data_IF_251882959217
#
_entry.id   IF_251882959217
#
_cell.length_a   1.000
_cell.length_b   1.000
_cell.length_c   1.000
_cell.angle_alpha   90.00
_cell.angle_beta   90.00
_cell.angle_gamma   90.00
#
_symmetry.space_group_name_H-M   'P 1'
#
loop_
_entity.id
_entity.type
_entity.pdbx_description
1 polymer ?
#
# COMPACT_ATOMS: atom_id res chain seq x y z
N UNK A 1 -64.73 -20.94 -25.54
CA UNK A 1 -64.54 -20.98 -24.59
C UNK A 1 -63.00 -21.93 -24.52
N UNK A 2 -63.09 -23.02 -25.43
CA UNK A 2 -62.14 -24.42 -25.63
C UNK A 2 -60.37 -22.88 -25.96
N UNK A 3 -60.80 -22.51 -27.10
CA UNK A 3 -59.53 -21.77 -27.57
C UNK A 3 -58.64 -20.72 -26.33
N UNK A 4 -60.32 -19.81 -25.77
CA UNK A 4 -59.33 -18.96 -24.62
C UNK A 4 -58.48 -19.92 -23.30
N UNK A 5 -59.08 -21.08 -23.14
CA UNK A 5 -58.36 -21.79 -22.44
C UNK A 5 -57.17 -22.37 -22.38
N UNK A 6 -56.97 -22.61 -24.06
CA UNK A 6 -55.65 -23.11 -24.48
C UNK A 6 -54.59 -21.95 -25.10
N UNK A 7 -55.01 -20.74 -24.69
CA UNK A 7 -54.13 -19.54 -24.98
C UNK A 7 -53.86 -19.06 -23.41
N UNK A 8 -54.68 -19.53 -22.68
CA UNK A 8 -53.75 -19.01 -21.18
C UNK A 8 -52.79 -19.87 -20.49
N UNK A 9 -53.57 -21.88 -21.04
CA UNK A 9 -52.31 -22.78 -20.72
C UNK A 9 -50.72 -22.49 -21.16
N UNK A 10 -51.11 -21.91 -22.83
CA UNK A 10 -49.98 -21.59 -22.91
C UNK A 10 -48.86 -21.07 -22.62
N UNK A 11 -49.56 -19.69 -22.06
CA UNK A 11 -48.84 -18.44 -21.21
C UNK A 11 -48.38 -19.30 -20.27
N UNK A 12 -48.85 -19.58 -19.11
CA UNK A 12 -48.58 -20.10 -18.04
C UNK A 12 -47.34 -21.28 -18.08
N UNK A 13 -47.87 -21.93 -19.61
CA UNK A 13 -46.17 -22.92 -19.31
C UNK A 13 -45.32 -21.95 -20.15
N UNK A 14 -45.36 -21.45 -20.59
CA UNK A 14 -43.97 -20.12 -20.78
C UNK A 14 -43.47 -19.24 -20.12
N UNK A 15 -44.11 -19.12 -18.99
CA UNK A 15 -43.85 -18.42 -17.43
C UNK A 15 -42.47 -18.81 -17.34
N UNK A 16 -41.42 -18.46 -16.71
CA UNK A 16 -40.05 -19.53 -16.37
C UNK A 16 -40.35 -19.46 -14.58
N UNK A 17 -41.54 -19.80 -13.94
CA UNK A 17 -41.34 -19.34 -13.07
C UNK A 17 -42.53 -20.08 -12.01
N UNK A 18 -42.86 -20.20 -10.79
CA UNK A 18 -43.61 -20.97 -9.78
C UNK A 18 -45.07 -19.68 -10.14
N UNK A 19 -46.23 -20.19 -10.60
CA UNK A 19 -47.30 -19.20 -10.83
C UNK A 19 -48.44 -19.88 -10.06
N UNK A 20 -49.38 -19.20 -9.06
CA UNK A 20 -50.10 -19.45 -8.35
C UNK A 20 -51.12 -18.53 -8.58
N UNK A 21 -52.90 -18.78 -8.18
CA UNK A 21 -53.60 -17.83 -8.10
C UNK A 21 -54.36 -18.18 -7.61
N UNK A 22 -55.05 -17.13 -6.55
CA UNK A 22 -56.20 -17.24 -5.21
C UNK A 22 -57.44 -16.13 -6.16
N UNK A 23 -58.43 -16.82 -5.07
CA UNK A 23 -59.51 -15.68 -3.95
C UNK A 23 -59.44 -14.58 -3.98
N UNK A 24 -59.85 -14.01 -3.43
CA UNK A 24 -59.82 -12.78 -2.34
C UNK A 24 -60.33 -13.24 -1.06
N UNK A 25 -60.69 -14.55 -0.76
CA UNK A 25 -60.45 -15.45 0.62
C UNK A 25 -59.70 -16.29 0.60
N UNK A 26 -58.34 -15.88 -0.10
CA UNK A 26 -57.18 -16.58 -0.03
C UNK A 26 -57.33 -18.25 -0.38
N UNK A 27 -57.64 -18.63 -0.74
CA UNK A 27 -58.43 -19.91 -1.43
C UNK A 27 -57.53 -20.17 -3.20
N UNK A 28 -56.85 -21.26 -3.29
CA UNK A 28 -56.15 -21.54 -4.62
C UNK A 28 -57.50 -21.74 -5.62
N UNK A 29 -56.68 -21.14 -6.62
CA UNK A 29 -57.70 -21.60 -7.63
C UNK A 29 -56.99 -22.31 -8.69
N UNK A 30 -55.85 -22.39 -8.36
CA UNK A 30 -54.59 -23.36 -9.29
C UNK A 30 -53.53 -22.97 -9.26
N UNK A 31 -52.28 -23.85 -10.04
CA UNK A 31 -50.84 -23.50 -9.96
C UNK A 31 -50.49 -23.78 -11.38
N UNK A 32 -49.50 -23.06 -12.09
CA UNK A 32 -49.05 -23.85 -13.36
C UNK A 32 -48.02 -25.26 -12.84
N UNK A 33 -47.56 -25.66 -14.17
CA UNK A 33 -46.96 -27.26 -13.87
C UNK A 33 -45.46 -27.03 -13.22
N UNK A 34 -44.72 -25.62 -13.40
CA UNK A 34 -43.61 -25.80 -12.96
C UNK A 34 -43.61 -25.60 -11.49
N UNK A 35 -44.58 -24.66 -10.94
CA UNK A 35 -45.12 -24.58 -9.61
C UNK A 35 -45.10 -26.31 -8.66
N UNK A 36 -45.82 -27.63 -9.24
CA UNK A 36 -46.12 -28.21 -9.21
C UNK A 36 -45.02 -29.15 -9.32
N UNK A 37 -43.89 -29.20 -10.20
CA UNK A 37 -42.73 -29.18 -10.55
C UNK A 37 -41.76 -29.35 -9.28
N UNK A 38 -41.83 -28.19 -9.03
CA UNK A 38 -40.94 -27.76 -8.02
C UNK A 38 -41.09 -28.38 -6.40
N UNK A 39 -42.49 -28.51 -6.32
CA UNK A 39 -42.99 -29.06 -4.58
C UNK A 39 -42.91 -29.96 -4.84
N UNK A 40 -43.08 -30.76 -5.93
CA UNK A 40 -43.23 -32.47 -6.31
C UNK A 40 -44.57 -32.78 -6.04
N UNK A 41 -45.65 -32.14 -6.24
CA UNK A 41 -47.36 -32.19 -6.49
C UNK A 41 -47.87 -31.88 -7.15
N UNK A 42 -49.21 -32.06 -7.32
CA UNK A 42 -50.08 -32.32 -8.86
C UNK A 42 -51.03 -31.29 -8.53
N UNK A 43 -50.71 -30.25 -9.47
CA UNK A 43 -52.00 -29.12 -9.66
C UNK A 43 -52.98 -29.39 -8.93
N UNK A 44 -54.06 -30.26 -9.40
CA UNK A 44 -55.29 -30.70 -8.86
C UNK A 44 -55.45 -30.34 -7.31
N UNK A 45 -54.42 -30.91 -6.45
CA UNK A 45 -54.11 -31.19 -5.16
C UNK A 45 -54.14 -29.63 -4.17
N UNK A 46 -54.07 -28.47 -5.37
CA UNK A 46 -54.12 -27.65 -4.76
C UNK A 46 -55.74 -26.60 -5.00
N UNK A 47 -56.50 -26.87 -5.81
CA UNK A 47 -57.81 -26.31 -5.79
C UNK A 47 -58.75 -26.36 -4.48
N UNK A 48 -59.18 -24.95 -4.35
CA UNK A 48 -59.67 -24.81 -3.33
C UNK A 48 -59.29 -24.90 -2.00
N UNK A 49 -57.83 -25.17 -1.50
CA UNK A 49 -56.74 -25.29 -0.41
C UNK A 49 -56.87 -23.80 0.16
N UNK A 50 -56.38 -23.68 1.13
CA UNK A 50 -56.44 -22.12 1.70
C UNK A 50 -54.68 -22.20 1.76
N UNK A 51 -54.70 -20.64 1.52
CA UNK A 51 -53.34 -20.08 2.04
C UNK A 51 -52.32 -20.60 2.99
N UNK A 52 -51.00 -20.94 2.69
CA UNK A 52 -50.11 -21.77 3.58
C UNK A 52 -50.42 -23.08 4.06
N UNK A 53 -51.14 -23.92 3.43
CA UNK A 53 -51.70 -25.42 3.65
C UNK A 53 -50.13 -26.58 3.45
N UNK A 54 -48.95 -25.64 2.29
CA UNK A 54 -47.62 -26.19 2.13
C UNK A 54 -46.54 -26.04 3.58
N UNK A 55 -47.18 -24.83 4.14
CA UNK A 55 -45.98 -24.32 5.24
C UNK A 55 -44.48 -23.96 4.33
N UNK A 56 -44.43 -23.72 3.35
CA UNK A 56 -43.44 -23.87 2.58
C UNK A 56 -42.09 -22.38 2.31
N UNK A 57 -43.33 -21.00 3.13
CA UNK A 57 -42.98 -19.98 2.50
C UNK A 57 -43.74 -19.29 3.67
N UNK A 58 -43.24 -18.91 4.81
CA UNK A 58 -44.10 -18.30 5.56
C UNK A 58 -43.88 -16.53 5.24
N UNK A 59 -42.47 -16.37 4.33
CA UNK A 59 -43.21 -14.86 3.98
C UNK A 59 -43.75 -14.95 2.42
N UNK A 60 -43.91 -15.49 1.50
CA UNK A 60 -45.16 -15.66 0.65
C UNK A 60 -46.54 -15.73 1.29
N UNK A 61 -46.78 -16.24 2.31
CA UNK A 61 -48.55 -16.24 2.78
C UNK A 61 -48.39 -15.30 3.56
N UNK A 62 -47.55 -14.36 3.90
CA UNK A 62 -47.67 -13.07 4.74
C UNK A 62 -47.57 -12.15 3.16
N UNK A 63 -47.00 -11.82 2.50
CA UNK A 63 -47.29 -11.41 1.60
C UNK A 63 -48.37 -11.18 0.29
N UNK A 64 -48.86 -12.43 0.51
CA UNK A 64 -50.41 -12.73 -0.59
C UNK A 64 -51.59 -12.09 0.46
N UNK A 65 -51.13 -11.89 1.86
CA UNK A 65 -52.45 -11.68 2.86
C UNK A 65 -52.59 -10.23 2.94
N UNK A 66 -51.52 -9.85 2.95
CA UNK A 66 -50.99 -8.15 2.85
C UNK A 66 -51.41 -7.47 1.75
N UNK A 67 -50.85 -8.10 0.56
CA UNK A 67 -51.60 -7.53 -0.78
C UNK A 67 -52.55 -7.74 -0.75
N UNK A 68 -53.56 -9.09 -1.34
CA UNK A 68 -55.00 -8.79 -1.03
C UNK A 68 -56.02 -7.90 -0.52
N UNK A 69 -55.24 -7.39 0.85
CA UNK A 69 -55.96 -6.89 1.63
C UNK A 69 -55.67 -5.45 1.23
N UNK A 70 -54.39 -4.78 0.44
CA UNK A 70 -53.97 -3.72 0.21
C UNK A 70 -55.12 -2.86 -0.83
N UNK A 71 -55.31 -1.81 -1.37
CA UNK A 71 -55.27 -1.51 -2.50
C UNK A 71 -54.81 -1.23 -3.70
N UNK A 72 -53.66 -1.89 -3.64
CA UNK A 72 -53.09 -2.39 -4.99
C UNK A 72 -53.41 -2.79 -5.96
N UNK A 73 -53.02 -2.44 -6.89
CA UNK A 73 -53.47 -3.37 -8.19
C UNK A 73 -52.26 -4.38 -8.68
N UNK A 74 -51.29 -4.00 -8.03
CA UNK A 74 -50.01 -4.60 -8.71
C UNK A 74 -48.71 -4.81 -7.50
N UNK A 75 -48.05 -5.46 -6.68
CA UNK A 75 -47.04 -5.69 -6.44
C UNK A 75 -46.14 -6.52 -6.67
N UNK A 76 -44.64 -6.23 -5.64
CA UNK A 76 -43.65 -7.51 -6.07
C UNK A 76 -42.42 -7.36 -4.22
N UNK A 77 -42.37 -8.36 -4.48
CA UNK A 77 -41.61 -8.55 -3.23
C UNK A 77 -39.97 -9.73 -3.53
N UNK A 78 -39.08 -9.64 -2.66
CA UNK A 78 -38.51 -10.69 -2.76
C UNK A 78 -38.83 -11.36 -1.34
N UNK A 79 -39.07 -12.56 -1.39
CA UNK A 79 -38.79 -13.75 -0.66
C UNK A 79 -37.68 -15.12 -0.56
N UNK A 80 -37.29 -15.02 0.63
CA UNK A 80 -36.95 -16.91 1.05
C UNK A 80 -38.09 -17.58 1.01
N UNK A 81 -37.49 -18.81 0.52
CA UNK A 81 -38.55 -20.38 0.69
C UNK A 81 -37.54 -21.45 0.64
N UNK A 82 -38.00 -22.54 1.56
CA UNK A 82 -37.34 -23.57 1.57
C UNK A 82 -37.62 -24.69 0.33
N UNK A 83 -37.11 -24.77 -0.23
CA UNK A 83 -37.21 -26.08 -1.56
C UNK A 83 -36.71 -27.32 -1.67
N UNK A 84 -37.64 -28.23 -1.17
CA UNK A 84 -36.91 -29.43 -0.40
C UNK A 84 -35.30 -29.55 0.26
N UNK A 85 -35.53 -28.67 1.26
CA UNK A 85 -34.28 -28.64 2.19
C UNK A 85 -33.23 -27.52 1.70
N UNK A 86 -33.59 -26.58 0.91
CA UNK A 86 -32.98 -26.11 -0.01
C UNK A 86 -33.45 -24.10 0.03
N UNK A 87 -32.43 -23.48 0.90
CA UNK A 87 -33.20 -22.14 0.78
C UNK A 87 -32.77 -21.48 -0.71
N UNK A 88 -33.73 -20.80 -1.23
CA UNK A 88 -34.15 -20.32 -2.36
C UNK A 88 -34.75 -19.38 -2.02
N UNK A 89 -33.95 -18.14 -3.22
CA UNK A 89 -34.69 -16.57 -3.08
C UNK A 89 -35.77 -16.76 -4.87
N UNK A 90 -36.66 -16.07 -4.09
CA UNK A 90 -37.78 -16.06 -5.30
C UNK A 90 -38.09 -13.93 -5.38
N UNK A 91 -38.37 -13.73 -6.38
CA UNK A 91 -38.86 -12.23 -6.61
C UNK A 91 -40.58 -12.68 -7.06
N UNK A 92 -41.46 -12.47 -5.96
CA UNK A 92 -43.13 -12.69 -6.52
C UNK A 92 -43.57 -11.74 -6.83
N UNK A 93 -43.81 -11.11 -8.30
CA UNK A 93 -44.65 -10.40 -8.63
C UNK A 93 -46.36 -10.74 -8.54
N UNK A 94 -46.84 -9.79 -8.12
CA UNK A 94 -48.77 -10.00 -7.63
C UNK A 94 -49.55 -9.02 -8.87
N UNK A 95 -51.04 -9.19 -9.46
CA UNK A 95 -51.74 -8.69 -9.55
C UNK A 95 -53.00 -9.10 -9.22
N UNK A 96 -53.76 -8.29 -8.97
CA UNK A 96 -55.62 -8.23 -9.05
C UNK A 96 -55.85 -8.41 -10.34
N UNK A 97 -56.78 -9.18 -10.64
CA UNK A 97 -57.86 -9.30 -11.51
C UNK A 97 -59.05 -9.35 -11.05
N UNK A 98 -60.56 -9.53 -12.30
CA UNK A 98 -61.50 -9.53 -11.75
C UNK A 98 -62.34 -9.00 -10.70
N UNK A 99 -61.96 -7.50 -10.68
CA UNK A 99 -62.28 -7.01 -9.70
C UNK A 99 -62.06 -6.80 -8.39
N UNK A 100 -60.79 -6.94 -8.28
CA UNK A 100 -60.57 -7.34 -6.93
C UNK A 100 -60.57 -8.74 -6.22
N UNK A 101 -61.21 -9.69 -7.00
CA UNK A 101 -62.22 -10.91 -6.00
C UNK A 101 -60.68 -12.41 -6.73
N UNK A 102 -60.01 -12.03 -7.29
CA UNK A 102 -59.01 -12.92 -7.63
C UNK A 102 -57.07 -12.08 -7.46
N UNK A 103 -56.14 -12.25 -7.53
CA UNK A 103 -54.94 -12.19 -7.78
C UNK A 103 -54.12 -13.34 -8.60
N UNK A 104 -53.17 -13.32 -9.16
CA UNK A 104 -52.10 -14.05 -9.89
C UNK A 104 -50.86 -13.47 -9.24
N UNK A 105 -49.90 -14.27 -8.96
CA UNK A 105 -48.84 -14.26 -8.51
C UNK A 105 -47.45 -15.29 -9.18
N UNK A 106 -46.41 -14.79 -9.52
CA UNK A 106 -45.58 -14.95 -10.95
C UNK A 106 -44.17 -14.98 -9.04
N UNK A 107 -43.76 -16.12 -8.96
CA UNK A 107 -42.41 -16.83 -8.06
C UNK A 107 -41.26 -16.67 -9.44
N UNK A 108 -40.00 -15.71 -9.63
CA UNK A 108 -39.32 -15.89 -10.46
C UNK A 108 -37.69 -16.60 -9.38
N UNK A 109 -37.06 -17.84 -10.10
CA UNK A 109 -36.01 -18.16 -9.04
C UNK A 109 -34.84 -17.47 -8.80
N UNK A 110 -34.59 -16.03 -8.28
CA UNK A 110 -33.67 -15.17 -8.22
C UNK A 110 -32.12 -15.66 -7.40
N UNK A 111 -31.87 -17.04 -7.04
CA UNK A 111 -30.88 -17.47 -6.07
C UNK A 111 -29.76 -17.37 -6.80
N UNK A 112 -29.62 -18.12 -7.53
CA UNK A 112 -27.92 -17.97 -8.49
C UNK A 112 -27.42 -16.33 -8.99
N UNK A 113 -28.59 -15.77 -8.80
CA UNK A 113 -28.14 -13.98 -9.41
C UNK A 113 -28.02 -13.62 -8.06
N UNK A 114 -28.62 -13.43 -6.95
CA UNK A 114 -28.41 -13.10 -6.21
C UNK A 114 -26.90 -13.55 -5.73
N UNK A 115 -26.78 -15.23 -5.39
CA UNK A 115 -25.37 -15.73 -5.04
C UNK A 115 -24.48 -14.94 -5.59
N UNK A 116 -24.28 -14.71 -7.31
CA UNK A 116 -23.31 -13.99 -7.73
C UNK A 116 -22.87 -12.86 -7.27
N UNK A 117 -24.47 -11.92 -7.30
CA UNK A 117 -24.08 -10.31 -6.80
C UNK A 117 -23.59 -10.37 -5.80
N UNK A 118 -23.93 -10.59 -4.70
CA UNK A 118 -22.89 -11.36 -3.31
C UNK A 118 -21.90 -11.70 -3.05
N UNK A 119 -21.57 -12.91 -4.20
CA UNK A 119 -20.02 -13.27 -3.85
C UNK A 119 -19.34 -12.42 -4.94
N UNK A 120 -19.70 -11.46 -5.46
CA UNK A 120 -18.94 -10.32 -6.41
C UNK A 120 -18.87 -9.36 -5.49
N UNK A 121 -20.18 -8.84 -4.44
CA UNK A 121 -19.84 -7.61 -3.79
C UNK A 121 -19.06 -7.52 -2.52
N UNK A 122 -18.77 -9.02 -2.57
CA UNK A 122 -17.84 -9.41 -0.66
C UNK A 122 -16.30 -9.48 -1.44
N UNK A 123 -15.99 -9.78 -2.84
CA UNK A 123 -15.01 -10.22 -3.71
C UNK A 123 -14.30 -8.60 -4.00
N UNK A 124 -15.02 -7.77 -4.20
CA UNK A 124 -14.58 -6.17 -4.46
C UNK A 124 -14.60 -5.63 -2.99
N UNK A 125 -15.53 -6.05 -2.13
CA UNK A 125 -15.02 -4.97 -0.67
C UNK A 125 -14.01 -5.95 -0.32
N UNK A 126 -13.56 -7.28 0.00
CA UNK A 126 -12.47 -7.49 0.21
C UNK A 126 -10.75 -7.10 -0.57
N UNK A 127 -11.08 -6.86 -2.09
CA UNK A 127 -10.38 -6.14 -2.78
C UNK A 127 -9.73 -5.25 -2.11
N UNK A 128 -11.00 -3.98 -2.44
CA UNK A 128 -10.75 -2.47 -1.56
C UNK A 128 -9.67 -2.60 -0.10
N UNK A 129 -10.10 -3.29 0.85
CA UNK A 129 -9.81 -3.45 2.06
C UNK A 129 -7.96 -4.13 1.93
N UNK A 130 -8.16 -5.05 1.19
CA UNK A 130 -6.97 -5.24 0.78
C UNK A 130 -5.37 -4.38 0.02
N UNK A 131 -5.76 -3.72 -0.77
CA UNK A 131 -5.59 -2.62 -1.46
C UNK A 131 -5.08 -1.08 -0.33
N UNK A 132 -6.53 -0.76 0.33
CA UNK A 132 -6.33 0.08 1.42
C UNK A 132 -5.07 -0.06 2.70
N UNK A 133 -5.67 -1.61 3.21
CA UNK A 133 -4.30 -2.09 4.06
C UNK A 133 -2.89 -1.87 3.82
N UNK A 134 -2.78 -2.08 2.56
CA UNK A 134 -1.46 -2.06 1.85
C UNK A 134 -1.14 -0.74 1.48
N UNK A 135 -1.66 0.35 1.89
CA UNK A 135 -1.43 1.26 1.38
C UNK A 135 -0.64 2.23 -0.12
N UNK A 136 -0.88 1.44 -0.80
CA UNK A 136 -0.63 1.76 -2.04
C UNK A 136 -1.62 2.14 -2.98
N UNK A 137 -0.99 3.10 -3.65
CA UNK A 137 -1.39 3.39 -4.82
C UNK A 137 -1.78 2.61 -6.15
N UNK A 138 -3.01 2.33 -6.58
CA UNK A 138 -3.02 1.52 -7.72
C UNK A 138 -2.92 2.27 -9.07
N UNK A 139 -2.73 1.69 -10.29
CA UNK A 139 -2.72 2.14 -11.77
C UNK A 139 -2.96 0.76 -12.46
N UNK A 140 -3.84 1.71 -13.62
CA UNK A 140 -4.42 0.50 -14.48
C UNK A 140 -4.01 1.49 -16.04
N UNK A 141 -3.24 0.46 -16.78
CA UNK A 141 -2.67 1.85 -18.24
C UNK A 141 -3.18 0.49 -19.42
N UNK A 142 -4.70 1.52 -19.83
CA UNK A 142 -5.08 0.59 -21.53
C UNK A 142 -3.60 1.00 -22.77
N UNK A 143 -3.19 0.19 -22.51
CA UNK A 143 -2.41 0.24 -24.05
C UNK A 143 -2.82 0.53 -25.56
N UNK A 144 -3.41 0.31 -25.28
CA UNK A 144 -4.62 0.58 -27.02
C UNK A 144 -4.99 2.06 -27.03
N UNK A 145 -5.45 2.67 -26.06
CA UNK A 145 -6.23 3.87 -25.97
C UNK A 145 -4.83 4.60 -25.41
N UNK A 146 -4.10 4.35 -24.57
CA UNK A 146 -3.20 4.82 -24.23
C UNK A 146 -3.59 5.71 -22.49
N UNK A 147 -4.63 5.23 -22.35
CA UNK A 147 -5.37 6.18 -20.70
C UNK A 147 -4.90 5.25 -19.51
N UNK A 148 -4.44 6.05 -18.53
CA UNK A 148 -4.24 5.56 -17.44
C UNK A 148 -5.08 5.71 -16.25
N UNK A 149 -5.72 5.06 -15.47
CA UNK A 149 -6.49 5.26 -14.23
C UNK A 149 -5.34 5.13 -13.40
N UNK A 150 -5.47 6.24 -12.93
CA UNK A 150 -4.50 6.47 -11.40
C UNK A 150 -5.59 6.41 -9.99
N UNK A 151 -5.50 5.82 -8.57
CA UNK A 151 -6.09 5.42 -7.80
C UNK A 151 -5.84 6.88 -6.67
N UNK A 152 -7.26 7.32 -6.35
CA UNK A 152 -7.58 8.64 -5.54
C UNK A 152 -5.74 8.71 -4.32
N UNK A 153 -5.55 7.13 -3.87
CA UNK A 153 -4.30 6.88 -3.24
C UNK A 153 -2.84 7.55 -3.84
N UNK A 154 -2.86 6.57 -5.18
CA UNK A 154 -1.56 7.03 -5.75
C UNK A 154 -1.60 8.60 -5.88
N UNK A 155 -2.57 9.73 -6.15
CA UNK A 155 -2.53 10.85 -6.02
C UNK A 155 -2.23 11.72 -4.80
N UNK A 156 -2.69 10.85 -3.76
CA UNK A 156 -2.74 11.49 -2.52
C UNK A 156 -0.44 11.07 -1.99
N UNK A 157 -0.24 10.25 -2.50
CA UNK A 157 0.88 9.43 -2.06
C UNK A 157 1.87 10.63 -3.12
N UNK A 158 1.43 11.06 -3.87
CA UNK A 158 2.27 12.57 -4.56
C UNK A 158 2.17 13.95 -3.81
N UNK A 159 1.02 14.05 -3.29
CA UNK A 159 0.75 14.95 -1.92
C UNK A 159 -0.60 15.49 -3.06
N UNK A 160 -1.05 15.12 -4.02
CA UNK A 160 -1.86 15.62 -4.86
C UNK A 160 -3.27 15.24 -4.49
N UNK A 161 -4.55 16.28 -4.58
CA UNK A 161 -5.84 15.75 -4.45
C UNK A 161 -6.22 15.12 -5.70
N UNK A 162 -7.73 14.80 -5.80
CA UNK A 162 -7.96 13.87 -7.19
C UNK A 162 -8.35 14.75 -8.78
N UNK A 163 -8.47 16.07 -8.53
CA UNK A 163 -8.49 16.90 -9.42
C UNK A 163 -7.08 17.91 -9.83
N UNK A 164 -6.11 17.09 -9.19
CA UNK A 164 -4.83 18.28 -9.25
C UNK A 164 -3.88 17.37 -10.13
N UNK A 165 -4.17 16.34 -10.60
CA UNK A 165 -3.16 15.39 -11.54
C UNK A 165 -4.22 14.20 -12.27
N UNK A 166 -3.95 15.11 -13.69
CA UNK A 166 -4.49 13.54 -14.82
C UNK A 166 -4.13 12.21 -14.80
N UNK A 167 -5.11 11.54 -15.64
CA UNK A 167 -4.91 10.17 -15.89
C UNK A 167 -4.51 9.84 -17.09
N UNK A 168 -3.12 10.79 -17.53
CA UNK A 168 -2.39 10.31 -18.67
C UNK A 168 -0.95 9.83 -18.20
N UNK A 169 -0.36 8.48 -18.63
CA UNK A 169 0.97 7.96 -18.53
C UNK A 169 2.23 9.36 -18.38
N UNK A 170 2.12 10.84 -19.05
CA UNK A 170 3.07 11.25 -18.67
C UNK A 170 3.06 11.90 -16.75
N UNK A 171 2.01 11.91 -16.27
CA UNK A 171 1.71 12.06 -15.17
C UNK A 171 2.36 11.51 -13.95
N UNK A 172 2.68 10.43 -14.39
CA UNK A 172 3.98 9.08 -13.67
C UNK A 172 5.20 9.40 -14.60
N UNK A 173 5.44 9.33 -16.13
CA UNK A 173 6.75 9.36 -16.70
C UNK A 173 7.30 10.48 -16.40
N UNK A 174 6.49 11.77 -16.33
CA UNK A 174 7.14 12.76 -16.08
C UNK A 174 7.35 13.66 -14.65
N UNK A 175 7.16 12.95 -13.51
CA UNK A 175 8.07 13.14 -12.27
C UNK A 175 8.66 11.93 -11.95
N UNK A 176 9.30 10.63 -12.53
CA UNK A 176 10.43 9.90 -12.79
C UNK A 176 11.89 11.13 -12.10
N UNK A 177 12.80 10.81 -11.64
CA UNK A 177 13.83 11.38 -11.45
C UNK A 177 14.40 11.48 -12.66
N UNK A 178 14.96 12.32 -13.47
CA UNK A 178 15.60 12.50 -14.78
C UNK A 178 16.88 11.45 -15.01
N UNK A 179 18.14 11.38 -13.90
CA UNK A 179 18.87 10.22 -13.92
C UNK A 179 18.60 8.28 -14.15
N UNK A 180 17.08 7.97 -13.68
CA UNK A 180 16.30 7.71 -13.75
C UNK A 180 15.36 7.23 -15.06
N UNK A 181 14.80 8.14 -15.48
CA UNK A 181 14.08 7.81 -16.62
C UNK A 181 14.19 7.19 -17.74
N UNK A 182 15.35 6.97 -18.26
CA UNK A 182 15.74 6.35 -19.38
C UNK A 182 15.81 4.57 -18.81
N UNK A 183 16.33 4.85 -17.61
CA UNK A 183 16.41 3.13 -16.94
C UNK A 183 14.91 2.25 -16.87
N UNK A 184 13.61 3.41 -16.03
CA UNK A 184 12.56 3.23 -16.21
C UNK A 184 11.90 2.70 -17.45
N UNK A 185 11.63 3.30 -18.33
CA UNK A 185 11.61 3.83 -19.50
C UNK A 185 12.09 1.95 -20.03
N UNK A 186 12.91 1.59 -20.33
CA UNK A 186 13.87 0.70 -20.78
C UNK A 186 12.90 -0.68 -20.04
N UNK A 187 12.95 -0.53 -18.57
CA UNK A 187 12.03 -1.69 -17.68
C UNK A 187 10.83 -2.14 -18.30
N UNK A 188 9.96 -0.84 -18.40
CA UNK A 188 8.49 -0.70 -18.88
C UNK A 188 8.50 -1.20 -19.92
N UNK A 189 9.35 -1.35 -21.28
CA UNK A 189 9.28 -1.72 -22.54
C UNK A 189 9.33 -2.89 -22.56
N UNK A 190 10.62 -3.82 -21.52
CA UNK A 190 11.29 -4.98 -21.23
C UNK A 190 9.83 -5.77 -20.91
N UNK A 191 9.09 -5.11 -20.05
CA UNK A 191 7.75 -6.06 -19.72
C UNK A 191 6.94 -5.85 -20.91
N UNK A 192 6.42 -4.91 -21.18
CA UNK A 192 5.63 -5.13 -21.87
C UNK A 192 5.92 -5.84 -23.51
N UNK A 193 7.18 -6.14 -23.59
CA UNK A 193 7.14 -6.89 -24.84
C UNK A 193 7.57 -8.78 -24.20
N UNK A 194 6.98 -8.65 -22.82
CA UNK A 194 7.22 -10.21 -22.33
C UNK A 194 8.68 -10.47 -22.24
N UNK A 195 9.73 -9.89 -21.90
CA UNK A 195 10.92 -10.17 -21.73
C UNK A 195 11.07 -10.71 -19.97
N UNK A 196 9.86 -9.89 -19.20
CA UNK A 196 10.31 -10.25 -18.00
C UNK A 196 8.79 -10.73 -17.47
N UNK A 197 8.92 -11.87 -16.40
CA UNK A 197 7.56 -12.53 -15.40
C UNK A 197 6.63 -11.19 -14.88
N UNK A 198 7.14 -10.29 -14.24
CA UNK A 198 6.53 -9.21 -13.20
C UNK A 198 7.50 -7.75 -13.95
N UNK A 199 6.69 -6.53 -13.84
CA UNK A 199 7.38 -5.39 -14.00
C UNK A 199 7.57 -5.10 -12.31
N UNK A 200 8.62 -5.03 -11.93
CA UNK A 200 9.27 -4.64 -10.20
C UNK A 200 10.19 -3.56 -10.35
N UNK A 201 9.90 -2.63 -9.78
CA UNK A 201 11.10 -1.38 -9.87
C UNK A 201 10.90 -0.53 -8.54
N UNK A 202 12.64 0.08 -8.06
CA UNK A 202 12.25 0.97 -6.95
C UNK A 202 13.01 2.22 -7.44
N UNK A 203 11.77 3.13 -7.72
CA UNK A 203 12.42 4.44 -8.41
C UNK A 203 12.08 5.79 -8.03
N UNK A 204 12.58 6.47 -8.28
CA UNK A 204 12.50 8.16 -7.53
C UNK A 204 11.57 8.87 -8.19
N UNK A 205 10.41 9.49 -7.49
CA UNK A 205 9.00 10.49 -8.10
C UNK A 205 9.22 11.20 -7.32
N UNK A 206 8.92 12.80 -8.41
CA UNK A 206 9.17 14.30 -7.59
C UNK A 206 7.60 13.88 -7.20
N UNK A 207 7.47 14.67 -6.21
CA UNK A 207 6.31 15.03 -4.60
C UNK A 207 6.40 16.45 -5.23
N UNK A 208 4.73 16.43 -4.83
CA UNK A 208 4.51 18.11 -4.84
C UNK A 208 5.37 19.02 -4.75
N UNK A 209 5.96 18.95 -3.09
CA UNK A 209 6.99 19.43 -1.87
C UNK A 209 7.96 19.92 -2.85
N UNK A 210 8.30 19.30 -4.00
CA UNK A 210 9.84 19.60 -4.82
C UNK A 210 10.67 18.19 -4.36
N UNK A 211 10.09 17.43 -3.22
CA UNK A 211 11.47 16.58 -2.47
C UNK A 211 11.28 15.10 -3.79
N UNK A 212 11.93 14.41 -4.02
CA UNK A 212 11.66 13.00 -4.18
C UNK A 212 11.52 11.68 -3.27
N UNK A 213 10.68 11.22 -3.79
CA UNK A 213 9.93 9.80 -2.76
C UNK A 213 10.56 9.14 -3.68
N UNK A 214 10.60 7.45 -2.85
CA UNK A 214 11.37 5.86 -3.16
C UNK A 214 9.71 5.80 -3.70
N UNK A 215 9.71 5.33 -4.78
CA UNK A 215 7.95 4.44 -5.28
C UNK A 215 8.73 2.68 -5.38
N UNK A 216 8.13 2.24 -5.17
CA UNK A 216 8.57 0.41 -5.24
C UNK A 216 7.07 0.30 -6.72
N UNK A 217 7.54 -0.01 -7.58
CA UNK A 217 6.10 0.12 -8.64
C UNK A 217 6.17 -1.25 -8.77
N UNK A 218 4.55 -2.07 -9.28
CA UNK A 218 5.30 -3.18 -9.33
C UNK A 218 3.47 -3.56 -10.33
N UNK A 219 3.76 -4.65 -11.26
CA UNK A 219 2.70 -4.63 -12.28
C UNK A 219 2.93 -6.11 -13.21
N UNK A 220 1.88 -5.55 -13.63
CA UNK A 220 1.28 -7.49 -14.68
C UNK A 220 0.74 -6.61 -16.28
N UNK A 221 1.59 -7.14 -16.76
CA UNK A 221 0.69 -6.98 -18.51
C UNK A 221 0.08 -8.43 -18.47
N UNK A 222 -1.47 -7.74 -19.33
CA UNK A 222 -2.35 -9.09 -19.85
C UNK A 222 -2.14 -8.92 -21.39
N UNK A 223 -2.38 -10.47 -21.74
CA UNK A 223 -1.53 -10.09 -23.38
C UNK A 223 -3.00 -10.77 -23.87
N UNK A 224 -2.88 -10.75 -25.31
CA UNK A 224 -4.25 -11.32 -26.31
C UNK A 224 -3.26 -12.72 -26.84
N UNK A 225 -4.31 -13.62 -27.67
CA UNK A 225 -3.46 -14.71 -27.88
C UNK A 225 -2.09 -15.03 -29.09
N UNK A 226 -1.83 -13.42 -29.01
CA UNK A 226 -0.57 -13.45 -30.34
C UNK A 226 0.25 -13.28 -29.23
N UNK A 227 0.19 -12.96 -27.66
CA UNK A 227 0.88 -12.62 -26.90
C UNK A 227 1.52 -10.93 -26.63
N UNK A 228 0.47 -10.08 -27.58
CA UNK A 228 0.81 -8.55 -27.48
C UNK A 228 -0.09 -8.38 -26.06
N UNK A 229 0.72 -7.12 -25.33
CA UNK A 229 0.28 -6.49 -24.33
C UNK A 229 -0.71 -5.77 -24.80
N UNK A 230 -2.03 -5.53 -24.05
CA UNK A 230 -2.78 -4.58 -24.25
C UNK A 230 -3.16 -3.89 -22.97
N UNK A 231 -3.25 -4.20 -22.33
CA UNK A 231 -3.60 -3.81 -20.97
C UNK A 231 -2.32 -3.96 -19.66
N UNK A 232 -1.97 -3.23 -18.76
CA UNK A 232 -0.94 -3.56 -17.69
C UNK A 232 -1.25 -2.86 -16.53
N UNK A 233 -1.40 -3.45 -15.34
CA UNK A 233 -1.92 -2.89 -14.06
C UNK A 233 -1.41 -3.34 -12.78
N UNK A 234 -1.38 -2.57 -11.70
CA UNK A 234 -0.13 -2.56 -10.74
C UNK A 234 -0.51 -1.69 -9.60
N UNK A 235 0.41 -1.86 -8.57
CA UNK A 235 0.34 -1.02 -7.64
C UNK A 235 1.55 0.12 -7.76
N UNK A 236 1.67 1.01 -6.63
CA UNK A 236 3.00 1.87 -6.04
C UNK A 236 2.71 1.75 -5.09
N UNK A 237 3.85 1.80 -4.02
CA UNK A 237 4.59 1.96 -2.75
C UNK A 237 5.52 2.75 -2.18
N UNK A 238 5.08 3.76 -1.47
CA UNK A 238 5.52 4.91 -0.75
C UNK A 238 6.42 4.31 -0.12
N UNK A 239 8.11 4.29 -0.22
CA UNK A 239 9.32 2.77 0.22
C UNK A 239 10.11 4.19 1.03
N UNK A 240 9.92 5.30 1.05
CA UNK A 240 10.88 6.33 0.92
C UNK A 240 11.44 6.59 2.70
N UNK A 241 10.01 5.99 3.84
CA UNK A 241 10.85 5.72 5.17
C UNK A 241 11.53 4.48 5.58
N UNK A 242 11.02 3.36 4.56
CA UNK A 242 11.95 2.36 4.44
C UNK A 242 13.30 2.78 3.97
N UNK A 243 13.57 3.38 2.87
CA UNK A 243 15.19 3.79 2.26
C UNK A 243 15.73 4.26 3.18
N UNK A 244 14.93 5.44 3.76
CA UNK A 244 15.39 6.58 4.88
C UNK A 244 16.26 5.50 6.17
N UNK A 245 15.29 4.80 6.09
CA UNK A 245 15.69 3.70 7.48
C UNK A 245 17.03 3.00 7.19
N UNK A 246 16.73 2.54 5.85
CA UNK A 246 18.39 1.72 5.42
C UNK A 246 19.47 2.51 5.61
N UNK A 247 19.68 4.03 5.09
CA UNK A 247 20.27 4.74 4.93
C UNK A 247 21.06 5.11 6.51
N UNK A 248 20.07 5.48 7.02
CA UNK A 248 20.41 5.54 8.79
C UNK A 248 21.52 4.13 9.40
N UNK A 249 20.65 3.10 8.80
CA UNK A 249 21.15 2.07 9.13
C UNK A 249 22.80 1.63 8.79
N UNK A 250 22.76 2.00 7.72
CA UNK A 250 24.58 1.82 6.71
C UNK A 250 25.24 3.33 7.22
N UNK A 251 24.69 4.59 7.36
CA UNK A 251 25.52 5.08 8.01
C UNK A 251 25.47 5.01 9.52
N UNK A 252 24.81 5.03 10.65
CA UNK A 252 25.00 4.36 12.14
C UNK A 252 25.78 3.09 11.77
N UNK A 253 26.72 1.69 10.79
CA UNK A 253 27.63 1.10 11.00
C UNK A 253 28.55 1.59 10.50
N UNK A 254 28.72 2.55 10.25
CA UNK A 254 30.17 3.41 9.68
C UNK A 254 30.29 5.16 10.12
N UNK A 255 29.82 5.31 10.99
CA UNK A 255 29.85 6.27 12.15
C UNK A 255 29.54 6.24 13.44
N UNK A 256 30.14 7.19 13.76
CA UNK A 256 29.87 7.62 15.62
C UNK A 256 28.69 8.13 15.89
N UNK A 257 27.62 7.51 16.77
CA UNK A 257 26.04 8.09 16.66
C UNK A 257 26.29 9.60 17.48
N UNK A 258 27.13 9.87 18.31
CA UNK A 258 27.51 11.22 18.85
C UNK A 258 28.02 12.40 18.12
N UNK A 259 29.28 12.31 17.93
CA UNK A 259 29.98 13.27 16.76
C UNK A 259 29.92 12.84 15.41
N UNK A 260 29.07 12.19 14.48
CA UNK A 260 29.10 11.86 13.10
C UNK A 260 30.09 11.65 12.81
N UNK A 261 31.73 11.60 13.14
CA UNK A 261 32.76 11.07 12.62
C UNK A 261 32.77 9.59 12.08
N UNK A 262 33.40 9.14 11.35
CA UNK A 262 33.82 7.59 10.97
C UNK A 262 34.24 7.21 12.41
N UNK A 263 33.79 5.78 12.20
CA UNK A 263 33.41 4.94 13.39
C UNK A 263 34.60 3.84 13.31
N UNK A 264 34.90 3.35 14.06
CA UNK A 264 35.95 1.72 13.97
C UNK A 264 35.97 1.12 13.04
N UNK A 265 34.80 0.53 12.77
CA UNK A 265 34.71 -0.20 11.07
C UNK A 265 35.45 0.58 10.17
N UNK A 266 34.68 1.63 9.79
CA UNK A 266 35.00 2.75 8.57
C UNK A 266 36.60 3.15 8.27
N UNK A 267 36.72 3.18 9.97
CA UNK A 267 38.45 3.51 9.92
C UNK A 267 39.62 2.59 9.91
N UNK A 268 39.55 1.41 10.20
CA UNK A 268 39.72 0.27 9.63
C UNK A 268 40.02 -0.55 8.59
N UNK A 269 38.66 -0.14 7.68
CA UNK A 269 38.04 -0.55 5.84
C UNK A 269 39.48 0.77 5.11
N UNK A 270 39.25 1.80 5.19
CA UNK A 270 40.41 3.23 5.09
C UNK A 270 41.54 2.85 5.22
N UNK A 271 41.83 2.79 6.74
CA UNK A 271 43.45 2.38 6.68
C UNK A 271 44.15 1.18 5.97
N UNK A 272 42.80 0.21 5.77
CA UNK A 272 43.01 -1.15 4.93
C UNK A 272 43.46 -1.05 3.53
N UNK A 273 42.68 -0.04 2.99
CA UNK A 273 42.58 0.84 1.05
C UNK A 273 43.77 1.38 1.14
N UNK A 274 44.34 2.24 2.17
CA UNK A 274 45.98 3.30 1.68
C UNK A 274 46.85 2.55 2.30
N UNK A 275 47.12 1.32 3.13
CA UNK A 275 48.13 0.11 3.09
C UNK A 275 47.84 -0.15 2.22
N UNK A 276 47.00 -0.86 1.38
CA UNK A 276 47.15 -1.69 0.12
C UNK A 276 47.78 -0.49 -1.54
N UNK A 277 47.18 0.45 -1.00
CA UNK A 277 47.30 1.45 -2.20
C UNK A 277 49.18 2.08 -1.97
N UNK A 278 49.24 2.47 -0.74
CA UNK A 278 51.41 2.29 -0.52
C UNK A 278 51.94 1.34 -0.79
N UNK A 279 51.85 0.03 -0.71
CA UNK A 279 52.44 -1.33 -1.48
C UNK A 279 52.28 -1.08 -2.88
N UNK A 280 51.47 -0.75 -3.42
CA UNK A 280 51.19 -0.96 -5.17
C UNK A 280 52.14 0.31 -5.58
N UNK A 281 51.78 1.57 -5.35
CA UNK A 281 51.99 2.70 -5.97
C UNK A 281 53.51 3.45 -5.27
N UNK A 282 53.85 3.46 -3.97
CA UNK A 282 54.11 3.79 -3.64
C UNK A 282 53.84 5.30 -2.65
N UNK A 283 54.38 6.04 -1.86
CA UNK A 283 53.61 6.93 -0.96
C UNK A 283 53.40 6.70 0.68
N UNK A 284 53.79 7.72 1.28
CA UNK A 284 53.25 7.62 2.85
C UNK A 284 52.38 7.91 3.35
N UNK A 285 51.32 7.23 4.30
CA UNK A 285 50.28 7.77 4.65
C UNK A 285 50.93 7.99 6.45
N UNK A 286 50.19 8.89 7.40
CA UNK A 286 50.07 8.73 8.97
C UNK A 286 48.71 8.23 9.50
N UNK A 287 49.16 8.27 10.88
CA UNK A 287 47.45 7.85 11.78
C UNK A 287 48.32 8.16 12.89
N UNK A 288 47.62 9.50 13.26
CA UNK A 288 47.32 10.14 14.19
C UNK A 288 46.41 9.15 15.45
N UNK A 289 46.97 9.23 16.70
CA UNK A 289 45.64 8.97 17.83
C UNK A 289 45.41 9.80 19.01
N UNK A 290 44.26 10.73 19.07
CA UNK A 290 44.38 11.96 19.86
C UNK A 290 43.59 11.11 21.27
N UNK A 291 43.94 11.25 22.21
CA UNK A 291 42.93 10.97 23.70
C UNK A 291 42.56 12.77 24.72
N UNK A 292 41.64 12.86 25.04
CA UNK A 292 41.42 13.92 25.74
C UNK A 292 41.78 13.67 27.21
N UNK A 293 42.50 14.42 27.88
CA UNK A 293 43.15 14.10 29.06
C UNK A 293 41.91 14.64 29.86
N UNK A 294 41.68 13.77 30.88
CA UNK A 294 41.15 13.92 31.93
C UNK A 294 39.54 14.36 31.69
N UNK A 295 39.12 13.99 30.53
CA UNK A 295 37.40 13.93 29.83
C UNK A 295 36.80 13.48 30.55
N UNK A 296 37.13 11.84 31.26
CA UNK A 296 36.27 11.83 32.95
C UNK A 296 36.02 12.55 33.94
N UNK A 297 36.65 13.67 34.31
CA UNK A 297 36.89 14.45 35.79
C UNK A 297 35.52 15.38 35.16
N UNK A 298 35.87 15.83 33.55
CA UNK A 298 34.73 16.72 33.13
C UNK A 298 33.16 16.00 33.24
N UNK A 299 32.83 14.60 32.63
CA UNK A 299 31.63 14.07 33.18
C UNK A 299 30.87 13.81 34.56
N UNK A 300 32.38 13.65 35.51
CA UNK A 300 31.96 13.42 36.87
C UNK A 300 31.51 14.77 37.23
N UNK A 301 32.30 15.89 36.90
CA UNK A 301 31.67 17.15 37.73
C UNK A 301 30.68 17.86 37.09
N UNK A 302 30.93 18.13 36.00
CA UNK A 302 29.41 18.78 34.87
C UNK A 302 28.38 17.60 34.12
N UNK A 303 28.90 16.41 34.51
CA UNK A 303 28.01 15.43 34.32
C UNK A 303 28.12 14.81 31.94
N UNK A 304 27.49 14.04 32.03
CA UNK A 304 27.76 13.33 30.51
C UNK A 304 27.14 14.22 29.36
N UNK A 305 25.75 14.92 29.34
CA UNK A 305 25.66 16.15 28.65
C UNK A 305 26.80 17.02 28.29
N UNK A 306 27.14 17.55 29.66
CA UNK A 306 28.36 18.61 28.73
C UNK A 306 29.49 17.76 28.18
N UNK A 307 30.25 16.65 28.84
CA UNK A 307 30.98 15.91 27.61
C UNK A 307 30.76 15.45 26.59
N UNK A 308 29.33 15.03 26.22
CA UNK A 308 28.29 14.90 25.25
C UNK A 308 29.09 16.20 24.62
N UNK A 309 28.60 17.07 24.49
CA UNK A 309 28.54 18.38 23.76
C UNK A 309 30.03 18.80 23.79
N UNK A 310 30.78 18.43 24.69
CA UNK A 310 32.51 18.91 24.42
C UNK A 310 33.10 17.74 23.44
N UNK A 311 32.56 16.88 23.49
CA UNK A 311 33.15 15.53 22.21
C UNK A 311 32.62 15.79 20.85
N UNK A 312 31.50 16.61 20.60
CA UNK A 312 30.75 17.11 19.18
C UNK A 312 31.73 18.61 18.97
N UNK A 313 31.46 19.52 20.10
CA UNK A 313 32.30 20.53 19.91
C UNK A 313 33.73 20.41 19.00
N UNK A 314 34.62 19.31 20.11
CA UNK A 314 36.12 19.00 19.51
C UNK A 314 36.02 18.19 18.36
N UNK A 315 34.73 17.66 17.71
CA UNK A 315 35.16 16.85 17.05
C UNK A 315 34.52 18.08 15.26
N UNK A 316 33.93 18.84 15.20
CA UNK A 316 33.22 19.59 14.42
C UNK A 316 34.62 20.81 14.45
N UNK A 317 35.58 21.57 15.78
CA UNK A 317 36.64 22.31 15.64
C UNK A 317 37.94 21.41 15.11
N UNK A 318 37.76 20.14 15.03
CA UNK A 318 38.98 19.37 14.50
C UNK A 318 38.64 19.20 13.17
N UNK A 319 37.62 18.91 12.52
CA UNK A 319 37.66 18.57 10.99
C UNK A 319 37.84 19.94 10.27
N UNK A 320 37.45 21.18 10.66
CA UNK A 320 38.25 22.81 10.22
C UNK A 320 40.02 22.57 9.82
N UNK A 321 40.94 21.31 10.12
CA UNK A 321 42.05 21.42 10.25
C UNK A 321 42.29 20.11 9.31
N UNK A 322 41.50 19.68 9.09
CA UNK A 322 41.48 17.98 8.19
C UNK A 322 41.01 18.39 6.53
N UNK A 323 42.10 17.71 5.76
CA UNK A 323 41.73 18.13 4.06
C UNK A 323 40.26 17.03 4.10
N UNK A 324 39.70 17.26 2.36
CA UNK A 324 38.57 16.03 2.14
C UNK A 324 39.48 14.83 1.66
N UNK A 325 40.39 14.68 1.64
CA UNK A 325 40.77 12.93 1.82
C UNK A 325 41.44 12.33 3.38
N UNK A 326 41.37 12.73 4.03
CA UNK A 326 42.13 12.96 5.45
C UNK A 326 40.58 11.94 6.08
N UNK A 327 40.75 10.94 6.68
CA UNK A 327 39.58 10.05 7.50
C UNK A 327 39.61 10.64 8.84
N UNK A 328 38.48 11.40 9.68
CA UNK A 328 39.11 11.14 10.72
C UNK A 328 37.67 10.61 11.95
N UNK A 329 38.11 9.25 12.74
CA UNK A 329 37.28 8.61 13.73
C UNK A 329 37.53 8.92 14.91
N UNK A 330 36.15 8.63 15.83
CA UNK A 330 35.86 8.19 17.07
C UNK A 330 35.79 6.52 17.17
N UNK A 331 36.33 6.34 18.62
CA UNK A 331 36.93 4.61 18.50
C UNK A 331 35.70 4.62 19.32
N UNK A 332 35.87 5.43 20.85
CA UNK A 332 35.13 5.11 21.50
C UNK A 332 35.29 6.47 22.91
N UNK A 333 34.54 7.07 23.95
CA UNK A 333 34.68 7.48 25.20
C UNK A 333 35.48 9.20 24.29
N UNK A 334 36.56 9.15 24.63
CA UNK A 334 37.88 10.38 24.37
C UNK A 334 38.50 10.24 23.51
N UNK A 335 38.57 8.96 22.71
CA UNK A 335 39.80 8.08 21.69
C UNK A 335 39.39 8.91 20.50
N UNK A 336 40.36 9.64 19.21
CA UNK A 336 40.21 10.10 17.90
C UNK A 336 41.16 9.45 17.72
N UNK A 337 41.20 9.38 16.38
CA UNK A 337 41.71 8.82 15.05
C UNK A 337 42.08 9.85 14.03
N UNK A 338 43.05 10.11 13.65
CA UNK A 338 43.27 10.91 12.31
C UNK A 338 44.21 9.84 11.10
N UNK A 339 43.62 9.40 9.89
CA UNK A 339 44.46 9.04 9.22
C UNK A 339 44.63 9.67 7.97
N UNK A 340 45.73 10.07 8.06
CA UNK A 340 46.22 11.07 6.81
C UNK A 340 46.84 10.53 5.76
N UNK A 341 45.92 10.31 4.28
CA UNK A 341 46.11 9.76 3.18
C UNK A 341 47.20 10.01 2.38
N UNK A 342 47.73 11.00 2.31
CA UNK A 342 48.63 11.72 1.35
C UNK A 342 49.77 12.45 1.75
N UNK A 343 50.97 11.41 2.73
CA UNK A 343 51.77 12.24 3.61
C UNK A 343 52.92 12.78 2.72
N UNK A 344 53.46 13.63 2.22
CA UNK A 344 54.85 14.03 1.25
C UNK A 344 55.83 13.82 2.20
N UNK A 345 55.60 14.54 3.05
CA UNK A 345 56.83 14.94 3.70
C UNK A 345 56.83 14.69 5.90
N UNK A 346 57.34 14.07 6.38
CA UNK A 346 56.94 13.71 7.76
C UNK A 346 56.72 14.96 8.47
N UNK A 347 56.83 16.74 7.90
CA UNK A 347 56.78 17.86 9.00
C UNK A 347 55.47 17.97 8.47
N UNK A 348 54.79 17.57 7.50
CA UNK A 348 53.71 17.88 7.03
C UNK A 348 52.90 17.13 8.53
N UNK A 349 52.72 16.29 8.90
CA UNK A 349 52.16 15.52 9.98
C UNK A 349 52.59 16.42 11.36
N UNK A 350 53.90 16.90 11.43
CA UNK A 350 54.14 17.52 12.56
C UNK A 350 53.10 18.56 12.35
N UNK A 351 53.17 19.55 11.62
CA UNK A 351 52.13 20.88 11.40
C UNK A 351 50.75 20.52 11.30
N UNK A 352 50.25 19.33 10.98
CA UNK A 352 49.41 19.24 11.54
C UNK A 352 48.54 18.90 12.51
N UNK A 353 49.48 17.96 13.41
CA UNK A 353 49.72 17.65 15.07
C UNK A 353 49.45 19.13 15.57
N UNK A 354 50.24 20.15 15.37
CA UNK A 354 50.59 21.58 15.90
C UNK A 354 49.46 22.12 15.61
N UNK A 355 49.00 21.98 14.42
CA UNK A 355 47.35 23.10 14.64
C UNK A 355 46.62 22.59 15.15
N UNK A 356 46.08 21.15 15.12
CA UNK A 356 45.17 20.26 16.10
C UNK A 356 45.53 21.02 17.77
N UNK A 357 46.53 20.99 17.95
CA UNK A 357 46.97 21.63 19.50
C UNK A 357 46.51 22.69 19.52
N UNK A 358 46.67 23.88 18.66
CA UNK A 358 46.74 25.27 18.69
C UNK A 358 45.49 25.50 18.94
N UNK A 359 44.59 24.83 17.69
CA UNK A 359 42.74 24.82 17.34
C UNK A 359 42.19 24.03 19.10
N UNK A 360 42.61 23.41 19.68
CA UNK A 360 42.18 22.85 21.01
C UNK A 360 42.04 24.13 22.50
N UNK A 361 43.27 25.10 22.18
CA UNK A 361 43.75 25.66 23.18
C UNK A 361 42.21 26.64 22.79
N UNK A 362 42.29 26.80 22.88
CA UNK A 362 40.58 28.12 22.28
C UNK A 362 39.62 27.22 23.22
N UNK A 363 39.26 28.15 24.19
CA UNK A 363 38.13 27.78 24.96
C UNK A 363 36.56 26.95 24.41
N UNK A 364 36.33 26.07 25.25
CA UNK A 364 34.64 26.08 25.07
C UNK A 364 34.03 26.75 25.85
N UNK A 365 32.75 27.25 25.25
CA UNK A 365 31.66 27.79 26.70
C UNK A 365 30.29 26.58 26.08
N UNK A 366 29.69 26.61 27.09
CA UNK A 366 28.61 25.49 27.33
C UNK A 366 27.74 26.38 28.21
N UNK A 367 26.78 26.97 28.17
CA UNK A 367 25.69 27.01 28.70
C UNK A 367 25.90 27.73 30.47
N UNK A 368 26.92 28.36 30.71
CA UNK A 368 27.56 28.46 32.32
C UNK A 368 28.98 28.18 32.48
N UNK A 369 29.34 27.16 32.07
CA UNK A 369 30.69 26.45 32.08
C UNK A 369 31.94 26.44 31.12
N UNK A 370 32.67 27.22 31.30
CA UNK A 370 33.75 27.00 30.67
C UNK A 370 35.49 26.54 30.44
N UNK A 371 35.35 25.32 29.19
CA UNK A 371 36.46 24.21 29.34
C UNK A 371 37.60 24.75 28.29
N UNK A 372 38.76 25.07 29.16
CA UNK A 372 40.00 25.23 28.75
C UNK A 372 41.15 24.10 28.25
N UNK A 373 41.90 23.90 27.25
CA UNK A 373 42.75 22.83 27.22
C UNK A 373 44.02 23.50 27.54
N UNK A 374 44.93 23.60 28.69
CA UNK A 374 45.80 24.13 28.96
C UNK A 374 47.03 23.05 28.63
N UNK A 375 48.49 23.41 28.62
CA UNK A 375 49.42 22.80 28.63
C UNK A 375 49.42 21.30 29.27
N UNK A 376 48.60 20.68 28.26
CA UNK A 376 48.23 18.68 28.24
C UNK A 376 47.33 18.83 29.67
N UNK A 377 46.14 19.33 30.29
CA UNK A 377 45.51 19.44 30.39
C UNK A 377 43.74 19.95 30.23
N UNK A 378 42.69 19.58 30.44
CA UNK A 378 41.58 20.04 30.82
C UNK A 378 41.52 20.76 31.94
N UNK A 379 40.76 21.65 32.34
CA UNK A 379 40.80 22.74 33.19
C UNK A 379 39.44 22.96 32.67
N UNK A 380 38.34 23.16 34.17
CA UNK A 380 36.97 23.72 34.01
C UNK A 380 36.94 25.60 34.72
N UNK A 381 36.56 26.19 34.19
CA UNK A 381 36.69 27.53 35.18
C UNK A 381 35.19 28.23 35.43
#
# INVERSE_FOLDING_TARGET
MQQAKDQLQAVLDAVPGCVSWFTSDLRYLGINRYLAATFNVRPEDFVGKQLGFMSASPGFAEFVRQFTASSLQESSVEIAADVNGRPRSYLIVAQKYAQDQAAVFVGIDVTDRRQFQEALRESQERYALAVQGANDGLWDWNLKTNDIYFSPRWKAMLGYSEDEIGNQPEEWLGRIHPDEAEWVQAQLIAHWDGLTRQFEIEHRMLHRDGEYRWILSRGLAVRDRNQIAYRMAGSQTDITERKRAEEQLLHDALHDSLTGLSNRALLLDRLGQVIERSKRQGGQFAVLFLDLDRFKVINDSLGHTIGDQLLVAIARRLETCLSAGDTFARLGGDEFVILVESVRDPSDVTRLAERIQQTLRSPFNFAGARCLHHRQHWDCL
#
